data_IF_168842106970
#
_entry.id   IF_168842106970
#
_cell.length_a   1.000
_cell.length_b   1.000
_cell.length_c   1.000
_cell.angle_alpha   90.00
_cell.angle_beta   90.00
_cell.angle_gamma   90.00
#
_symmetry.space_group_name_H-M   'P 1'
#
loop_
_entity.id
_entity.type
_entity.pdbx_description
1 polymer ?
#
# COMPACT_ATOMS: atom_id res chain seq x y z
N UNK A 1 -21.03 -1.54 34.28
CA UNK A 1 -20.39 -3.14 34.46
C UNK A 1 -20.95 -3.89 33.14
N UNK A 2 -20.59 -3.59 31.95
CA UNK A 2 -21.36 -4.28 30.76
C UNK A 2 -20.09 -4.86 29.82
N UNK A 3 -19.71 -6.09 30.26
CA UNK A 3 -18.86 -6.97 29.35
C UNK A 3 -19.79 -7.28 28.27
N UNK A 4 -19.42 -6.42 27.40
CA UNK A 4 -19.73 -7.05 25.68
C UNK A 4 -18.78 -8.07 25.40
N UNK A 5 -19.71 -9.26 25.56
CA UNK A 5 -19.19 -10.39 25.36
C UNK A 5 -18.81 -10.73 23.42
N UNK A 6 -18.00 -10.18 22.65
CA UNK A 6 -17.34 -10.57 21.73
C UNK A 6 -17.78 -12.18 21.30
N UNK A 7 -18.71 -13.04 21.50
CA UNK A 7 -18.66 -14.31 21.76
C UNK A 7 -19.87 -14.20 20.30
N UNK A 8 -19.38 -14.49 19.12
CA UNK A 8 -20.15 -15.24 17.92
C UNK A 8 -19.40 -14.35 16.78
N UNK A 9 -18.78 -13.39 16.46
CA UNK A 9 -18.13 -13.26 15.33
C UNK A 9 -17.02 -14.30 14.74
N UNK A 10 -17.02 -15.04 13.00
CA UNK A 10 -16.35 -16.24 12.80
C UNK A 10 -15.04 -15.82 12.90
N UNK A 11 -14.48 -17.07 13.24
CA UNK A 11 -12.87 -16.61 13.78
C UNK A 11 -12.30 -17.42 12.58
N UNK A 12 -11.60 -16.78 11.55
CA UNK A 12 -10.71 -17.17 10.52
C UNK A 12 -9.46 -17.81 10.63
N UNK A 13 -9.54 -18.78 10.21
CA UNK A 13 -7.53 -19.49 10.20
C UNK A 13 -6.47 -18.78 9.02
N UNK A 14 -5.62 -18.62 9.45
CA UNK A 14 -4.47 -17.95 9.09
C UNK A 14 -4.38 -18.59 7.35
N UNK A 15 -4.54 -19.75 7.05
CA UNK A 15 -4.67 -20.07 6.08
C UNK A 15 -6.05 -19.21 4.92
N UNK A 16 -7.18 -18.96 5.92
CA UNK A 16 -8.76 -17.92 4.74
C UNK A 16 -8.14 -16.82 4.96
N UNK A 17 -7.57 -15.98 5.86
CA UNK A 17 -6.95 -14.81 5.74
C UNK A 17 -5.80 -14.66 4.83
N UNK A 18 -5.33 -15.67 4.30
CA UNK A 18 -3.98 -15.47 3.33
C UNK A 18 -5.04 -15.44 2.09
N UNK A 19 -5.93 -16.34 1.97
CA UNK A 19 -6.58 -16.54 1.13
C UNK A 19 -7.18 -15.39 0.30
N UNK A 20 -8.29 -14.76 1.20
CA UNK A 20 -8.67 -13.24 1.51
C UNK A 20 -7.96 -12.41 1.31
N UNK A 21 -6.81 -11.91 1.69
CA UNK A 21 -5.71 -10.57 1.61
C UNK A 21 -5.52 -11.15 0.45
N UNK A 22 -4.81 -11.95 0.13
CA UNK A 22 -3.51 -12.52 -1.16
C UNK A 22 -2.31 -12.30 -0.56
N UNK A 23 -2.01 -12.24 0.79
CA UNK A 23 -1.03 -12.61 1.26
C UNK A 23 -0.60 -14.10 1.67
N UNK A 24 0.89 -14.38 1.68
CA UNK A 24 1.51 -15.77 2.16
C UNK A 24 0.97 -15.35 3.53
N UNK A 25 1.25 -16.75 3.98
CA UNK A 25 1.02 -17.00 5.16
C UNK A 25 2.24 -16.83 5.93
N UNK A 26 3.61 -16.92 5.54
CA UNK A 26 4.44 -16.30 5.72
C UNK A 26 4.59 -14.86 5.95
N UNK A 27 4.40 -14.25 5.02
CA UNK A 27 3.88 -12.59 5.32
C UNK A 27 3.13 -12.62 6.49
N UNK A 28 2.10 -13.01 6.54
CA UNK A 28 1.05 -12.93 7.88
C UNK A 28 1.69 -12.90 9.07
N UNK A 29 2.71 -14.13 9.30
CA UNK A 29 3.40 -14.11 10.43
C UNK A 29 4.34 -12.91 10.55
N UNK A 30 5.05 -12.15 9.30
CA UNK A 30 5.78 -11.39 9.52
C UNK A 30 5.06 -9.98 10.15
N UNK A 31 3.68 -9.78 9.68
CA UNK A 31 2.94 -8.76 10.42
C UNK A 31 2.75 -8.65 11.47
N UNK A 32 2.32 -10.29 12.33
CA UNK A 32 2.46 -10.34 13.51
C UNK A 32 3.69 -9.66 14.60
N UNK A 33 4.77 -10.89 13.83
CA UNK A 33 6.01 -10.36 14.52
C UNK A 33 7.04 -8.89 14.61
N UNK A 34 6.57 -8.14 13.41
CA UNK A 34 6.66 -6.65 13.53
C UNK A 34 6.00 -5.97 14.00
N UNK A 35 4.69 -6.18 14.66
CA UNK A 35 4.07 -5.46 15.26
C UNK A 35 3.40 -4.55 14.36
N UNK A 36 2.51 -4.92 13.31
CA UNK A 36 2.09 -4.02 12.17
C UNK A 36 0.54 -4.56 12.20
N UNK A 37 -0.16 -4.74 13.36
CA UNK A 37 -1.09 -5.64 13.52
C UNK A 37 -1.85 -4.43 14.76
N UNK A 38 -3.48 -3.98 14.12
CA UNK A 38 -3.57 -2.99 15.38
C UNK A 38 -4.17 -3.69 16.96
N UNK A 39 -3.89 -5.21 16.75
CA UNK A 39 -4.76 -5.78 17.96
C UNK A 39 -3.88 -7.39 17.98
N UNK A 40 -3.31 -7.45 18.86
CA UNK A 40 -2.92 -9.21 19.49
C UNK A 40 -3.80 -10.00 18.68
N UNK A 41 -3.06 -10.98 17.77
CA UNK A 41 -3.35 -12.17 17.39
C UNK A 41 -4.33 -13.05 18.19
N UNK A 42 -5.65 -12.98 18.18
CA UNK A 42 -5.86 -14.33 18.94
C UNK A 42 -5.84 -15.65 18.94
N UNK A 43 -5.60 -16.63 19.76
CA UNK A 43 -5.40 -18.16 19.41
C UNK A 43 -6.77 -19.21 20.12
N UNK A 44 -6.67 -20.04 19.16
CA UNK A 44 -8.08 -21.05 19.78
C UNK A 44 -7.28 -21.70 20.74
N UNK A 45 -7.97 -22.72 21.38
CA UNK A 45 -7.75 -23.86 22.66
C UNK A 45 -6.63 -24.42 22.01
N UNK A 46 -6.64 -24.89 21.00
CA UNK A 46 -5.38 -25.63 20.14
C UNK A 46 -4.12 -25.05 20.08
N UNK A 47 -3.78 -23.85 20.56
CA UNK A 47 -3.01 -22.93 19.70
C UNK A 47 -2.77 -22.39 18.40
N UNK A 48 -3.74 -22.78 17.89
CA UNK A 48 -4.01 -21.94 16.36
C UNK A 48 -4.28 -20.72 16.35
N UNK A 49 -3.73 -20.05 15.32
CA UNK A 49 -4.12 -18.42 15.39
C UNK A 49 -5.31 -18.33 14.83
N UNK A 50 -6.08 -17.50 14.93
CA UNK A 50 -7.73 -17.04 14.96
C UNK A 50 -7.70 -15.46 14.67
N UNK A 51 -8.15 -14.61 13.49
CA UNK A 51 -8.40 -13.83 13.08
C UNK A 51 -9.90 -13.80 12.73
N UNK A 52 -10.14 -12.16 13.45
CA UNK A 52 -11.72 -12.24 13.13
C UNK A 52 -11.80 -11.06 11.07
N UNK A 53 -12.95 -10.29 11.13
CA UNK A 53 -13.21 -9.75 9.90
C UNK A 53 -12.15 -8.29 10.44
N UNK A 54 -12.22 -8.27 11.31
CA UNK A 54 -11.77 -6.53 12.15
C UNK A 54 -10.12 -6.37 11.91
N UNK A 55 -9.48 -7.84 11.79
CA UNK A 55 -8.20 -8.10 11.76
C UNK A 55 -8.32 -8.01 10.02
N UNK A 56 -9.01 -8.59 9.58
CA UNK A 56 -8.82 -8.54 7.83
C UNK A 56 -8.90 -6.65 7.60
N UNK A 57 -9.67 -6.09 7.58
CA UNK A 57 -9.95 -4.92 7.54
C UNK A 57 -8.63 -3.98 8.02
N UNK A 58 -7.90 -4.29 8.67
CA UNK A 58 -6.72 -3.74 9.27
C UNK A 58 -5.98 -3.97 8.59
N UNK A 59 -5.11 -5.74 8.18
CA UNK A 59 -4.63 -6.14 7.05
C UNK A 59 -4.62 -5.25 6.18
N UNK A 60 -5.98 -4.74 5.22
CA UNK A 60 -5.99 -4.74 4.07
C UNK A 60 -5.83 -3.01 4.16
N UNK A 61 -5.45 -2.12 4.94
CA UNK A 61 -5.30 -1.26 5.20
C UNK A 61 -3.89 -1.15 4.82
N UNK A 62 -2.86 -1.90 6.13
CA UNK A 62 -1.65 -2.08 5.78
C UNK A 62 -1.45 -2.35 4.37
N UNK A 63 -1.36 -3.23 4.02
CA UNK A 63 -1.62 -3.61 2.46
C UNK A 63 -1.26 -2.53 1.74
N UNK A 64 -2.25 -1.81 1.61
CA UNK A 64 -2.36 -0.72 0.95
C UNK A 64 -1.46 0.88 1.29
N UNK A 65 -1.20 0.92 2.93
CA UNK A 65 0.34 1.50 3.02
C UNK A 65 1.60 0.91 2.69
N UNK A 66 1.98 -0.10 2.64
CA UNK A 66 3.08 -1.03 2.33
C UNK A 66 3.39 -0.72 0.72
N UNK A 67 2.16 -1.42 0.34
CA UNK A 67 2.42 -1.27 -1.29
C UNK A 67 2.45 0.48 -2.40
N UNK A 68 2.04 1.25 -1.87
CA UNK A 68 2.38 2.83 -1.78
C UNK A 68 3.39 3.26 -1.13
N UNK A 69 4.20 2.32 -0.21
CA UNK A 69 5.67 2.81 -0.22
C UNK A 69 5.73 3.18 1.23
N UNK A 70 4.47 3.18 2.42
CA UNK A 70 5.23 3.23 3.45
C UNK A 70 5.90 2.67 4.28
N UNK A 71 7.05 3.39 5.08
CA UNK A 71 8.05 2.55 5.93
C UNK A 71 7.41 1.61 6.68
N UNK A 72 7.72 0.80 7.22
CA UNK A 72 7.73 -0.03 8.24
C UNK A 72 7.25 0.12 9.40
N UNK A 73 8.61 1.20 9.79
CA UNK A 73 8.45 1.49 10.81
C UNK A 73 7.05 2.90 11.23
N UNK A 74 6.84 3.45 10.39
CA UNK A 74 5.45 4.31 10.13
C UNK A 74 4.53 3.75 10.62
N UNK A 75 4.07 2.76 9.76
CA UNK A 75 3.12 1.58 9.84
C UNK A 75 2.70 0.90 11.03
N UNK A 76 3.80 0.60 11.56
CA UNK A 76 4.13 -0.12 13.22
C UNK A 76 3.35 1.43 14.16
N UNK A 77 3.94 2.59 14.10
CA UNK A 77 3.86 3.22 14.81
C UNK A 77 1.99 3.34 14.63
N UNK A 78 1.83 3.67 13.61
CA UNK A 78 0.39 3.97 13.22
C UNK A 78 -0.61 2.95 14.04
N UNK A 79 -0.11 1.65 13.91
CA UNK A 79 -0.87 0.32 14.57
C UNK A 79 -1.13 0.60 15.92
N UNK A 80 -0.18 0.97 16.67
CA UNK A 80 0.52 1.17 18.05
C UNK A 80 -0.53 1.74 18.65
N UNK A 81 -0.67 3.43 17.77
CA UNK A 81 -1.61 4.55 18.17
C UNK A 81 -3.35 3.88 18.02
N UNK A 82 -3.67 2.80 16.60
CA UNK A 82 -5.25 2.60 17.03
C UNK A 82 -4.90 1.63 18.16
N UNK A 83 -4.28 0.94 18.18
CA UNK A 83 -4.23 -0.24 19.10
C UNK A 83 -4.24 0.68 20.84
N UNK A 84 -4.00 1.55 20.72
CA UNK A 84 -4.36 2.61 22.26
C UNK A 84 -5.80 3.22 22.14
N UNK A 85 -6.89 3.05 21.04
CA UNK A 85 -7.73 3.90 20.89
C UNK A 85 -7.78 5.46 20.50
N UNK A 86 -9.08 5.94 21.56
CA UNK A 86 -9.11 7.56 21.29
C UNK A 86 -7.85 8.26 21.93
N UNK A 87 -8.04 9.59 21.60
CA UNK A 87 -7.27 10.44 22.15
C UNK A 87 -5.55 10.98 21.28
N UNK A 88 -5.57 9.65 20.54
CA UNK A 88 -4.57 10.32 19.28
C UNK A 88 -4.49 10.34 18.33
N UNK A 89 -5.46 11.14 17.74
CA UNK A 89 -6.23 10.87 16.00
C UNK A 89 -5.57 12.01 15.67
N UNK A 90 -4.66 13.04 15.98
CA UNK A 90 -3.52 14.00 15.53
C UNK A 90 -2.46 13.60 15.32
N UNK A 91 -1.67 12.46 16.39
CA UNK A 91 -0.73 12.03 15.46
C UNK A 91 -0.82 10.71 14.75
N UNK A 92 -1.85 10.31 14.64
CA UNK A 92 -2.74 9.38 13.53
C UNK A 92 -2.75 9.72 12.23
N UNK A 93 -3.19 11.44 12.16
CA UNK A 93 -3.29 12.41 11.01
C UNK A 93 -2.43 12.91 10.61
N UNK A 94 -1.00 13.28 11.39
CA UNK A 94 -0.03 13.45 11.28
C UNK A 94 1.11 12.64 9.87
N UNK A 95 1.26 10.95 10.52
CA UNK A 95 1.91 10.11 10.10
C UNK A 95 1.26 9.59 8.52
N UNK A 96 -0.38 10.30 8.62
CA UNK A 96 -1.14 9.44 6.93
C UNK A 96 -1.01 10.55 6.42
N UNK A 97 -0.62 12.26 6.80
CA UNK A 97 -0.70 13.22 5.86
C UNK A 97 1.00 13.24 5.67
N UNK A 98 1.77 12.74 6.43
CA UNK A 98 2.96 13.13 5.88
C UNK A 98 3.19 11.68 4.48
N UNK A 99 2.43 11.03 4.86
CA UNK A 99 2.51 9.71 3.42
C UNK A 99 1.76 10.41 2.55
N UNK A 100 0.29 10.54 2.66
CA UNK A 100 -0.20 11.62 1.71
C UNK A 100 0.58 12.32 0.80
N UNK A 101 1.27 13.28 1.20
CA UNK A 101 1.94 14.04 0.30
C UNK A 101 3.33 13.04 -0.36
N UNK A 102 3.54 11.84 0.10
CA UNK A 102 4.85 11.19 -0.15
C UNK A 102 4.39 10.38 -1.70
N UNK A 103 3.07 10.39 -1.30
CA UNK A 103 2.46 9.61 -2.87
C UNK A 103 1.42 10.57 -3.34
N UNK A 104 1.23 12.12 -3.44
CA UNK A 104 1.39 12.80 -4.26
C UNK A 104 2.36 13.15 -5.24
N UNK A 105 3.92 13.33 -4.26
CA UNK A 105 4.88 13.44 -4.87
C UNK A 105 4.91 12.84 -5.95
N UNK A 106 5.08 11.31 -5.66
CA UNK A 106 5.07 10.25 -6.50
C UNK A 106 3.95 10.53 -7.63
N UNK A 107 2.86 10.21 -7.79
CA UNK A 107 1.81 10.69 -8.67
C UNK A 107 2.01 11.99 -9.74
N UNK A 108 2.95 12.83 -9.02
CA UNK A 108 3.15 13.82 -10.01
C UNK A 108 4.38 13.38 -10.97
N UNK A 109 5.34 13.11 -10.18
CA UNK A 109 6.61 12.64 -11.06
C UNK A 109 6.21 11.55 -12.16
N UNK A 110 5.56 10.50 -11.45
CA UNK A 110 5.34 9.14 -12.49
C UNK A 110 4.28 9.93 -13.64
N UNK A 111 3.07 11.03 -13.00
CA UNK A 111 2.68 11.69 -14.74
C UNK A 111 3.44 12.10 -15.62
N UNK A 112 4.46 13.12 -15.23
CA UNK A 112 5.74 13.23 -15.76
C UNK A 112 6.26 12.33 -16.49
N UNK A 113 6.45 11.38 -16.32
CA UNK A 113 7.56 10.21 -16.75
C UNK A 113 6.42 10.01 -17.47
N UNK A 114 5.31 9.38 -17.60
CA UNK A 114 4.32 8.77 -18.75
C UNK A 114 3.96 10.22 -19.51
N UNK A 115 4.12 11.11 -19.68
CA UNK A 115 3.51 12.45 -20.48
C UNK A 115 4.98 11.84 -21.37
N UNK A 116 6.63 12.16 -21.01
CA UNK A 116 7.45 11.60 -21.78
C UNK A 116 7.46 10.65 -22.58
N UNK A 117 7.15 9.43 -22.17
CA UNK A 117 6.97 7.73 -23.11
C UNK A 117 5.89 7.74 -23.58
N UNK A 118 4.63 8.84 -23.71
CA UNK A 118 3.43 8.60 -24.49
C UNK A 118 4.16 9.20 -25.77
N UNK A 119 5.15 10.21 -25.57
CA UNK A 119 5.47 11.60 -26.79
C UNK A 119 6.40 10.60 -27.46
N UNK A 120 7.06 9.70 -26.87
CA UNK A 120 8.43 8.68 -27.81
C UNK A 120 7.33 7.95 -28.23
N UNK A 121 6.39 7.04 -27.90
CA UNK A 121 5.33 6.11 -28.28
C UNK A 121 4.74 6.77 -29.54
N UNK A 122 3.97 7.97 -29.29
CA UNK A 122 3.26 8.88 -30.66
C UNK A 122 4.51 9.00 -32.12
N UNK A 123 5.71 9.65 -31.30
CA UNK A 123 6.60 9.69 -32.52
C UNK A 123 7.20 8.22 -33.13
N UNK A 124 7.17 7.25 -32.50
CA UNK A 124 7.58 5.93 -33.01
C UNK A 124 6.27 5.37 -34.27
N UNK A 125 5.09 5.59 -33.30
CA UNK A 125 3.97 5.46 -34.37
C UNK A 125 3.91 6.11 -35.53
N UNK A 126 4.25 7.62 -35.47
CA UNK A 126 3.85 7.89 -36.54
C UNK A 126 5.13 7.44 -37.46
N UNK A 127 6.04 7.14 -37.12
CA UNK A 127 7.19 6.94 -38.47
C UNK A 127 7.14 5.95 -38.49
N UNK A 128 6.26 4.67 -37.73
CA UNK A 128 6.29 3.73 -38.66
C UNK A 128 4.83 3.66 -39.66
N UNK A 129 3.94 4.78 -39.65
CA UNK A 129 3.34 4.96 -40.61
C UNK A 129 3.71 6.16 -41.74
N UNK A 130 4.57 6.30 -41.50
CA UNK A 130 5.69 7.72 -42.10
C UNK A 130 6.85 6.70 -43.01
N UNK A 131 6.97 7.40 -44.36
CA UNK A 131 8.43 7.13 -45.22
C UNK A 131 9.37 6.77 -44.93
N UNK A 132 10.24 5.22 -44.84
CA UNK A 132 11.25 5.03 -44.37
C UNK A 132 12.54 5.94 -44.53
N UNK A 133 12.26 6.91 -45.21
CA UNK A 133 13.57 7.82 -45.29
C UNK A 133 14.04 9.03 -44.20
N UNK A 134 12.66 8.70 -43.19
CA UNK A 134 12.53 9.76 -41.91
C UNK A 134 13.38 9.48 -40.70
N UNK A 135 14.26 10.06 -40.33
CA UNK A 135 15.66 9.51 -39.42
C UNK A 135 14.62 9.63 -38.27
N UNK A 136 14.54 8.88 -37.46
CA UNK A 136 13.58 8.21 -36.49
C UNK A 136 14.77 9.03 -35.45
N UNK A 137 15.90 9.23 -35.45
CA UNK A 137 16.67 9.84 -34.34
C UNK A 137 16.84 11.46 -34.56
N UNK A 138 15.61 11.90 -34.84
CA UNK A 138 15.87 13.74 -35.13
C UNK A 138 15.39 13.66 -33.61
N UNK A 139 16.57 14.89 -32.77
CA UNK A 139 16.29 15.41 -31.39
C UNK A 139 16.35 15.21 -30.13
N UNK A 140 17.14 14.59 -29.32
CA UNK A 140 17.29 14.36 -28.12
C UNK A 140 17.46 15.38 -28.02
N UNK A 141 17.26 16.64 -28.48
CA UNK A 141 17.43 17.79 -27.77
C UNK A 141 15.82 18.95 -27.71
N UNK A 142 15.02 17.89 -28.19
CA UNK A 142 13.19 18.72 -28.23
C UNK A 142 13.21 17.74 -26.54
N UNK A 143 13.90 16.74 -26.14
CA UNK A 143 13.60 16.00 -24.68
C UNK A 143 13.88 16.49 -23.62
N UNK A 144 15.06 17.59 -24.15
CA UNK A 144 15.82 18.20 -23.06
C UNK A 144 14.87 19.77 -22.35
N UNK A 145 13.89 20.37 -23.21
CA UNK A 145 13.69 21.52 -23.12
C UNK A 145 12.19 21.36 -22.08
N UNK A 146 12.25 20.33 -21.52
CA UNK A 146 11.00 20.34 -20.99
C UNK A 146 11.32 20.54 -18.85
N UNK A 147 12.59 20.10 -19.03
CA UNK A 147 13.49 20.89 -17.71
C UNK A 147 13.16 22.33 -17.06
N UNK A 148 12.53 23.16 -17.53
CA UNK A 148 12.72 24.42 -17.12
C UNK A 148 11.14 25.09 -16.59
#
# INVERSE_FOLDING_TARGET
>A
MTELATSGQPRLSIGEVAQRTGLSVHALRFYEREGLLASPVQRTADGRRAYCERDLAWLEVCIKLRSSGMPLAAIRRYAELVAQGSGNEKERLDILRQHQQRVTAQIVAFTTCLQMINFKVNLYQDSLTADPSDPIWGDIQDCLAYDN
#
